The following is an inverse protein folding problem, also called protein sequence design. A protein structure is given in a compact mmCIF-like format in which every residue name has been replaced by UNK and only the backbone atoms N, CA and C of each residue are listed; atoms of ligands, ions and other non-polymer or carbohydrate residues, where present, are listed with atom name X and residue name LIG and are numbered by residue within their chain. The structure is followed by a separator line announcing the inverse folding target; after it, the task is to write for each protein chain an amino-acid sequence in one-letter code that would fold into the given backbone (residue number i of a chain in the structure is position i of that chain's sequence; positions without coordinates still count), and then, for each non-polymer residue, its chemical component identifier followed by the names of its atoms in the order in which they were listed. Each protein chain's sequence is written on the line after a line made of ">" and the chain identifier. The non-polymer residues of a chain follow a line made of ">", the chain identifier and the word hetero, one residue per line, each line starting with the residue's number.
data_IF_258711550326
#
_entry.id   IF_258711550326
#
_cell.length_a   1.000
_cell.length_b   1.000
_cell.length_c   1.000
_cell.angle_alpha   90.00
_cell.angle_beta   90.00
_cell.angle_gamma   90.00
#
_symmetry.space_group_name_H-M   'P 1'
#
loop_
_entity.id
_entity.type
_entity.pdbx_description
1 polymer ?
#
# COMPACT_ATOMS: atom_id res chain seq x y z
N UNK A 1 -16.26 -14.82 3.47
CA UNK A 1 -14.33 -14.81 3.19
C UNK A 1 -13.79 -13.59 3.69
N UNK A 2 -13.01 -13.29 4.04
CA UNK A 2 -12.33 -12.42 4.83
C UNK A 2 -11.69 -11.65 4.19
N UNK A 3 -11.67 -10.41 3.60
CA UNK A 3 -10.76 -9.35 3.04
C UNK A 3 -9.53 -9.83 3.09
N UNK A 4 -8.57 -9.77 2.24
CA UNK A 4 -7.24 -9.87 2.40
C UNK A 4 -6.52 -8.22 2.62
N UNK A 5 -6.32 -7.74 3.97
CA UNK A 5 -5.99 -6.51 4.36
C UNK A 5 -4.66 -5.59 3.17
N UNK A 6 -3.98 -6.76 3.24
CA UNK A 6 -2.79 -6.18 2.25
C UNK A 6 -2.63 -6.84 0.77
N UNK A 7 -2.56 -6.43 -0.72
CA UNK A 7 -2.88 -6.68 -1.43
C UNK A 7 -1.28 -6.09 -2.36
N UNK A 8 -0.41 -4.99 -1.79
CA UNK A 8 0.75 -4.44 -2.13
C UNK A 8 1.50 -4.82 -0.78
N UNK A 9 3.09 -4.36 -1.02
CA UNK A 9 4.13 -4.40 -0.06
C UNK A 9 5.07 -3.36 -0.55
N UNK A 10 5.49 -2.71 0.56
CA UNK A 10 6.85 -1.96 0.01
C UNK A 10 8.24 -2.84 0.35
N UNK A 11 8.83 -2.74 -0.87
CA UNK A 11 10.17 -3.26 -0.99
C UNK A 11 11.67 -2.59 -0.41
N UNK A 12 12.02 -2.50 0.66
CA UNK A 12 13.00 -1.95 1.31
C UNK A 12 14.35 -2.02 0.10
N UNK A 13 14.70 -3.08 -0.22
CA UNK A 13 16.19 -3.21 -1.04
C UNK A 13 16.23 -2.45 -1.93
N UNK A 14 14.55 -2.08 -2.77
CA UNK A 14 14.78 -1.31 -3.66
C UNK A 14 13.69 -0.14 -3.78
N UNK A 15 13.60 -0.25 -2.44
CA UNK A 15 12.65 1.24 -2.27
C UNK A 15 11.07 1.22 -3.47
N UNK A 16 10.72 0.27 -3.63
CA UNK A 16 9.43 0.78 -4.54
C UNK A 16 7.96 -0.36 -3.89
N UNK A 17 7.08 -0.71 -4.53
CA UNK A 17 5.64 -0.85 -3.77
C UNK A 17 5.10 -1.62 -4.72
N UNK A 18 5.02 -3.14 -4.59
CA UNK A 18 4.75 -4.50 -5.34
C UNK A 18 3.44 -4.83 -5.30
N UNK A 19 3.26 -5.49 -6.46
CA UNK A 19 1.78 -6.25 -5.95
C UNK A 19 2.29 -7.89 -4.95
N UNK A 20 1.06 -8.23 -4.51
CA UNK A 20 1.39 -9.38 -3.60
C UNK A 20 1.50 -10.97 -4.39
N UNK A 21 1.27 -10.51 -5.61
CA UNK A 21 2.34 -11.94 -6.62
C UNK A 21 3.34 -12.34 -6.70
N UNK A 22 4.25 -10.78 -6.56
CA UNK A 22 5.84 -11.02 -6.57
C UNK A 22 6.21 -12.11 -5.40
N UNK A 23 5.60 -12.11 -4.36
CA UNK A 23 5.63 -12.92 -3.29
C UNK A 23 4.69 -13.78 -3.37
N UNK A 24 3.98 -14.26 -3.97
CA UNK A 24 2.91 -15.55 -3.60
C UNK A 24 3.53 -16.44 -5.24
N UNK A 25 3.67 -15.76 -5.69
CA UNK A 25 4.32 -16.50 -7.75
C UNK A 25 5.72 -16.91 -7.08
N UNK A 26 6.40 -16.62 -6.57
CA UNK A 26 7.83 -17.24 -5.80
C UNK A 26 7.74 -18.36 -4.98
N UNK A 27 6.95 -17.93 -3.86
CA UNK A 27 6.63 -18.56 -2.87
C UNK A 27 5.99 -20.18 -3.61
N UNK A 28 5.14 -19.96 -4.56
CA UNK A 28 4.85 -21.20 -5.09
C UNK A 28 5.80 -22.02 -5.75
N UNK A 29 6.45 -21.32 -6.58
CA UNK A 29 7.56 -22.23 -7.03
C UNK A 29 8.92 -22.32 -5.95
N UNK A 30 9.10 -21.63 -5.37
CA UNK A 30 10.24 -21.64 -4.59
C UNK A 30 10.17 -21.19 -2.78
N UNK A 31 9.20 -21.47 -1.94
CA UNK A 31 9.00 -20.96 -0.61
C UNK A 31 10.50 -20.47 -0.24
N UNK A 32 11.85 -21.22 -0.24
CA UNK A 32 13.06 -20.68 0.33
C UNK A 32 13.65 -20.02 -0.48
N UNK A 33 13.70 -19.67 -1.33
CA UNK A 33 13.67 -18.68 -2.21
C UNK A 33 12.52 -17.38 -2.18
N UNK A 34 11.77 -17.36 -1.77
CA UNK A 34 10.62 -16.24 -1.23
C UNK A 34 10.76 -16.07 0.11
N UNK A 35 11.36 -16.76 0.77
CA UNK A 35 11.44 -16.83 2.37
C UNK A 35 12.56 -15.80 2.73
N UNK A 36 13.97 -16.20 1.85
CA UNK A 36 15.15 -15.57 1.86
C UNK A 36 15.66 -13.99 0.93
N UNK A 37 14.57 -13.93 0.38
CA UNK A 37 14.76 -12.67 -0.66
C UNK A 37 13.56 -11.47 0.04
N UNK A 38 12.73 -12.54 0.29
CA UNK A 38 11.35 -10.91 0.74
C UNK A 38 10.62 -10.95 2.21
N UNK A 39 11.01 -11.99 3.19
CA UNK A 39 10.87 -12.28 4.80
C UNK A 39 11.75 -11.28 5.35
N UNK A 40 10.95 -10.11 5.86
CA UNK A 40 11.79 -9.21 6.78
C UNK A 40 11.97 -7.82 6.02
N UNK A 41 11.75 -7.92 4.85
CA UNK A 41 11.98 -6.51 3.95
C UNK A 41 11.37 -5.56 3.51
N UNK A 42 9.60 -6.74 3.85
CA UNK A 42 8.39 -5.97 3.30
C UNK A 42 7.88 -5.23 4.33
N UNK A 43 7.31 -4.11 4.19
CA UNK A 43 6.78 -3.01 4.82
C UNK A 43 5.49 -2.64 4.22
N UNK A 44 4.83 -2.02 5.11
CA UNK A 44 3.18 -1.31 4.71
C UNK A 44 3.56 -0.60 2.76
N UNK A 45 2.85 -0.42 2.19
CA UNK A 45 2.85 -0.17 1.13
C UNK A 45 2.34 1.59 1.17
N UNK A 46 1.97 1.97 2.30
CA UNK A 46 0.73 3.40 2.38
C UNK A 46 1.91 3.88 3.20
N UNK A 47 2.33 3.65 4.03
CA UNK A 47 3.52 4.12 4.94
C UNK A 47 4.65 4.16 5.14
N UNK A 48 5.58 2.64 4.38
CA UNK A 48 6.68 2.40 4.01
C UNK A 48 7.49 2.12 5.56
N UNK A 49 6.77 2.21 7.24
CA UNK A 49 7.10 2.19 7.91
C UNK A 49 6.79 0.63 9.00
N UNK A 50 5.90 -0.06 9.02
CA UNK A 50 5.34 -1.04 9.39
C UNK A 50 5.51 -2.44 8.89
N UNK A 51 6.34 -3.38 9.63
CA UNK A 51 6.70 -4.31 9.09
C UNK A 51 5.37 -5.39 8.66
N UNK A 52 5.87 -5.66 7.47
CA UNK A 52 4.90 -7.26 7.11
C UNK A 52 5.41 -8.33 6.90
N UNK A 53 4.61 -9.25 7.47
CA UNK A 53 4.93 -10.35 7.71
C UNK A 53 3.85 -11.64 6.96
N UNK A 54 4.47 -12.86 6.69
CA UNK A 54 3.52 -13.51 5.63
C UNK A 54 2.35 -14.74 7.39
N UNK A 55 1.00 -14.71 7.29
CA UNK A 55 0.48 -14.81 7.94
C UNK A 55 -0.16 -16.35 7.35
N UNK A 56 -0.21 -17.48 8.07
CA UNK A 56 -1.26 -19.10 7.56
C UNK A 56 -2.43 -18.69 8.21
N UNK A 57 -3.39 -18.65 7.83
CA UNK A 57 -4.63 -18.70 8.32
C UNK A 57 -4.81 -20.35 7.44
N UNK A 58 -6.04 -20.53 8.22
CA UNK A 58 -6.57 -21.75 8.09
C UNK A 58 -6.83 -22.64 6.08
N UNK A 59 -7.28 -21.50 5.84
CA UNK A 59 -7.55 -21.52 4.29
C UNK A 59 -6.78 -20.26 2.91
N UNK A 60 -6.04 -19.35 3.98
CA UNK A 60 -5.67 -18.43 3.28
C UNK A 60 -4.27 -18.18 3.69
N UNK A 61 -3.30 -18.17 2.97
CA UNK A 61 -1.96 -17.22 3.39
C UNK A 61 -2.07 -15.95 2.79
N UNK A 62 -1.61 -14.45 3.60
CA UNK A 62 -1.98 -13.07 3.39
C UNK A 62 -0.72 -12.49 4.27
N UNK A 63 -0.60 -11.32 4.00
CA UNK A 63 0.37 -10.28 4.96
C UNK A 63 -0.87 -9.95 6.23
N UNK A 64 0.28 -9.92 7.18
CA UNK A 64 0.00 -8.54 8.55
C UNK A 64 0.95 -8.12 8.80
N UNK A 65 1.05 -7.34 9.84
CA UNK A 65 1.83 -6.69 10.48
C UNK A 65 1.31 -7.39 11.92
N UNK A 66 2.37 -7.95 12.75
CA UNK A 66 2.45 -8.07 14.10
C UNK A 66 1.82 -7.26 15.05
N UNK A 67 1.35 -8.04 16.42
CA UNK A 67 0.50 -7.15 17.46
C UNK A 67 1.24 -6.43 17.82
N UNK A 68 2.87 -6.38 17.85
CA UNK A 68 4.16 -5.91 18.61
C UNK A 68 4.60 -4.77 17.48
N UNK A 69 4.23 -4.86 16.35
CA UNK A 69 4.36 -3.88 15.56
C UNK A 69 3.72 -2.82 15.07
N UNK A 70 2.19 -3.02 15.01
CA UNK A 70 0.89 -1.59 14.57
C UNK A 70 1.64 -0.70 15.03
N UNK A 71 2.12 0.02 16.35
CA UNK A 71 2.76 0.97 16.35
C UNK A 71 3.80 2.04 15.69
N UNK A 72 4.49 0.63 14.67
CA UNK A 72 5.38 1.47 13.55
C UNK A 72 4.88 1.71 12.53
N UNK A 73 3.16 2.19 12.55
CA UNK A 73 2.65 2.77 11.52
C UNK A 73 3.19 4.10 11.48
N UNK A 74 2.91 4.90 10.66
CA UNK A 74 2.93 6.40 10.72
C UNK A 74 1.75 6.63 11.42
N UNK A 75 1.68 7.59 12.11
CA UNK A 75 0.36 8.30 12.84
C UNK A 75 -0.97 8.10 11.95
N UNK A 76 -0.92 8.68 10.70
CA UNK A 76 -1.76 8.72 9.71
C UNK A 76 -2.69 7.73 8.70
N UNK A 77 -1.24 6.29 8.84
CA UNK A 77 -1.23 5.50 7.98
C UNK A 77 -3.34 4.99 8.41
N UNK A 78 -3.47 4.62 6.94
CA UNK A 78 -5.08 4.30 6.49
C UNK A 78 -4.72 2.88 7.86
N UNK A 79 -4.16 1.69 7.51
CA UNK A 79 -3.82 0.97 7.81
C UNK A 79 -4.54 0.61 9.75
N UNK A 80 -3.76 1.55 10.17
CA UNK A 80 -3.87 2.08 11.63
C UNK A 80 -5.71 2.14 12.16
N UNK A 81 -6.49 2.89 11.14
CA UNK A 81 -7.70 3.14 11.63
C UNK A 81 -8.24 1.46 11.49
N UNK A 82 -9.51 1.79 12.09
CA UNK A 82 -10.57 0.51 12.44
C UNK A 82 -11.59 0.89 10.47
N UNK A 83 -11.66 -0.27 10.45
CA UNK A 83 -12.83 -0.82 9.04
C UNK A 83 -14.45 0.41 9.35
N UNK A 84 -14.58 1.02 8.76
CA UNK A 84 -16.02 1.48 9.19
C UNK A 84 -17.07 1.01 9.04
N UNK A 85 -17.82 1.12 9.92
CA UNK A 85 -19.46 -0.01 10.04
C UNK A 85 -19.87 0.48 8.68
N UNK A 86 -20.90 -0.57 8.93
CA UNK A 86 -22.07 -0.07 7.66
C UNK A 86 -22.73 1.37 7.75
N UNK A 87 -22.99 1.52 8.89
CA UNK A 87 -23.56 2.52 9.70
C UNK A 87 -22.85 4.25 9.76
N UNK A 88 -21.97 3.96 9.73
CA UNK A 88 -20.95 4.85 9.35
C UNK A 88 -20.65 5.34 8.24
N UNK A 89 -20.44 4.00 7.27
CA UNK A 89 -20.37 4.01 5.56
C UNK A 89 -21.81 5.13 5.32
N UNK A 90 -22.57 4.80 5.63
CA UNK A 90 -24.52 4.88 5.07
C UNK A 90 -24.42 6.23 5.53
N UNK A 91 -23.81 7.14 6.49
CA UNK A 91 -23.66 8.21 6.78
C UNK A 91 -23.04 9.26 6.79
N UNK A 92 -21.61 8.59 6.07
CA UNK A 92 -20.33 9.22 5.18
C UNK A 92 -21.25 9.51 3.61
N UNK A 93 -21.92 8.70 2.92
CA UNK A 93 -22.59 9.06 2.05
C UNK A 93 -23.58 9.85 1.87
N UNK A 94 -24.24 9.72 2.95
CA UNK A 94 -25.88 10.39 3.02
C UNK A 94 -25.41 12.37 3.60
N UNK A 95 -24.38 12.44 4.54
CA UNK A 95 -23.83 13.80 4.35
C UNK A 95 -23.31 14.12 3.42
N UNK A 96 -22.67 13.72 2.30
CA UNK A 96 -21.90 14.52 1.35
C UNK A 96 -22.50 15.18 1.02
N UNK A 97 -22.63 16.39 0.25
CA UNK A 97 -22.61 17.46 -0.39
C UNK A 97 -21.83 17.21 -1.57
N UNK A 98 -22.54 17.70 -2.76
CA UNK A 98 -22.19 17.74 -3.99
C UNK A 98 -21.24 18.91 -4.26
N UNK A 99 -20.87 20.22 -3.16
CA UNK A 99 -19.42 20.36 -3.18
C UNK A 99 -18.69 19.88 -2.45
N UNK A 100 -19.05 19.02 -1.48
CA UNK A 100 -17.62 18.02 -1.08
C UNK A 100 -17.10 17.16 -2.38
N UNK A 101 -17.83 16.47 -2.89
CA UNK A 101 -17.56 15.33 -4.05
C UNK A 101 -16.82 16.00 -5.16
N UNK A 102 -17.56 17.54 -5.28
CA UNK A 102 -16.68 18.27 -6.14
C UNK A 102 -15.29 18.86 -5.91
N UNK A 103 -15.18 19.17 -4.63
CA UNK A 103 -13.76 19.22 -3.76
C UNK A 103 -12.93 17.97 -3.67
N UNK A 104 -13.64 16.73 -3.61
CA UNK A 104 -12.76 15.42 -3.55
C UNK A 104 -12.17 15.28 -4.89
N UNK A 105 -12.90 15.30 -6.04
CA UNK A 105 -12.55 14.94 -7.66
C UNK A 105 -11.00 16.22 -7.50
N UNK A 106 -11.51 17.62 -7.79
CA UNK A 106 -10.46 18.37 -7.65
C UNK A 106 -8.95 18.08 -7.50
N UNK A 107 -8.94 17.97 -5.84
CA UNK A 107 -7.88 16.98 -5.58
C UNK A 107 -7.24 16.03 -5.89
N UNK A 108 -8.19 15.03 -6.39
CA UNK A 108 -7.80 13.39 -6.99
C UNK A 108 -7.21 13.83 -8.38
N UNK A 109 -7.95 14.83 -9.01
CA UNK A 109 -7.12 15.17 -10.48
C UNK A 109 -5.76 16.31 -10.26
N UNK A 110 -6.00 17.12 -9.13
CA UNK A 110 -4.61 18.17 -9.24
C UNK A 110 -3.45 17.20 -8.45
N UNK A 111 -4.04 15.55 -8.23
CA UNK A 111 -3.04 15.04 -7.24
C UNK A 111 -2.19 14.40 -8.53
N UNK A 112 -2.85 13.77 -9.69
CA UNK A 112 -2.42 13.40 -10.96
C UNK A 112 -1.58 13.88 -11.65
N UNK A 113 -2.29 15.05 -12.05
CA UNK A 113 -1.30 16.17 -12.63
C UNK A 113 -0.61 16.90 -12.28
N UNK A 114 -0.12 16.71 -10.93
CA UNK A 114 1.17 17.21 -9.95
C UNK A 114 2.29 16.15 -10.49
N UNK A 115 2.16 14.64 -10.40
CA UNK A 115 2.47 12.90 -10.40
C UNK A 115 2.83 13.29 -12.11
N UNK A 116 2.61 13.12 -12.72
CA UNK A 116 2.52 13.41 -14.25
C UNK A 116 3.77 14.64 -14.61
N UNK A 117 3.60 15.87 -13.94
CA UNK A 117 4.48 17.28 -14.01
C UNK A 117 6.03 16.46 -13.69
N UNK A 118 5.97 15.94 -12.20
CA UNK A 118 7.07 16.04 -11.54
C UNK A 118 7.93 14.32 -12.21
N UNK A 119 7.39 13.55 -13.29
CA UNK A 119 7.45 12.47 -13.70
C UNK A 119 8.54 12.50 -14.82
N UNK A 120 7.29 13.77 -15.68
CA UNK A 120 8.33 14.66 -16.63
C UNK A 120 9.36 15.18 -16.39
N UNK A 121 9.85 16.29 -15.84
CA UNK A 121 11.00 16.88 -15.24
C UNK A 121 11.72 15.75 -15.23
N UNK A 122 11.83 14.72 -14.18
CA UNK A 122 12.18 13.62 -13.79
C UNK A 122 13.14 13.02 -15.19
N UNK A 123 12.54 12.59 -16.05
CA UNK A 123 12.65 12.02 -17.09
C UNK A 123 13.53 13.34 -18.15
N UNK A 124 13.42 14.32 -17.97
CA UNK A 124 14.30 15.81 -19.06
C UNK A 124 15.57 15.65 -17.88
N UNK A 125 15.67 15.40 -16.74
CA UNK A 125 16.63 15.82 -15.80
C UNK A 125 17.61 14.47 -16.33
N UNK A 126 17.50 13.45 -16.21
CA UNK A 126 18.10 11.72 -17.08
C UNK A 126 18.31 12.00 -18.51
N UNK A 127 18.10 12.72 -19.26
CA UNK A 127 18.26 12.71 -20.42
C UNK A 127 19.17 13.58 -20.46
N UNK A 128 19.24 14.64 -19.67
CA UNK A 128 20.64 16.16 -19.82
C UNK A 128 22.27 15.35 -19.04
N UNK A 129 21.88 14.34 -18.11
CA UNK A 129 23.07 13.76 -17.52
C UNK A 129 23.41 12.49 -18.35
N UNK A 130 23.14 12.22 -19.32
CA UNK A 130 23.87 11.27 -20.25
C UNK A 130 24.39 11.50 -21.91
N UNK A 131 24.74 12.75 -21.73
CA UNK A 131 25.42 14.01 -23.22
C UNK A 131 26.67 14.45 -22.88
#
# INVERSE_FOLDING_TARGET
>A
MGKKKYNEFYFMEDGKIHPDSDYWDLYNKDKNEAMKKLEGKMNCPLCFMAPLTVAKGRKLKYFKVNQSDVSKHLKNCPYLLDEATKSEMKEFYESATDEDIKNRLTICMNKMLKKKIEETKNNELTVKEKN
#
